data_IF_689880557580
#
_entry.id   IF_689880557580
#
_cell.length_a   1.000
_cell.length_b   1.000
_cell.length_c   1.000
_cell.angle_alpha   90.00
_cell.angle_beta   90.00
_cell.angle_gamma   90.00
#
_symmetry.space_group_name_H-M   'P 1'
#
loop_
_entity.id
_entity.type
_entity.pdbx_description
1 polymer ?
#
# COMPACT_ATOMS: atom_id res chain seq x y z
N UNK A 1 3.80 -22.06 13.46
CA UNK A 1 4.75 -21.36 13.23
C UNK A 1 5.13 -20.74 15.35
N UNK A 2 6.26 -20.91 15.57
CA UNK A 2 6.35 -20.48 16.42
C UNK A 2 5.68 -18.83 17.03
N UNK A 3 5.57 -19.57 18.57
CA UNK A 3 5.38 -18.02 19.45
C UNK A 3 6.42 -17.76 19.88
N UNK A 4 7.63 -16.69 19.61
CA UNK A 4 8.71 -16.35 20.29
C UNK A 4 8.40 -15.21 21.03
N UNK A 5 8.97 -15.32 22.53
CA UNK A 5 8.95 -14.13 23.24
C UNK A 5 9.89 -13.82 23.63
N UNK A 6 9.81 -12.07 22.92
CA UNK A 6 10.72 -11.08 22.72
C UNK A 6 11.00 -10.50 24.20
N UNK A 7 11.56 -10.42 25.18
CA UNK A 7 11.89 -10.07 26.84
C UNK A 7 11.11 -10.35 27.26
N UNK A 8 11.11 -9.64 28.99
CA UNK A 8 10.11 -10.36 29.70
C UNK A 8 8.52 -9.03 30.31
N UNK A 9 8.24 -8.54 29.44
CA UNK A 9 7.47 -7.62 29.75
C UNK A 9 6.11 -7.69 29.02
N UNK A 10 5.04 -8.02 29.54
CA UNK A 10 3.54 -8.01 28.55
C UNK A 10 3.35 -6.77 28.00
N UNK A 11 4.29 -5.51 27.72
CA UNK A 11 3.29 -4.66 27.21
C UNK A 11 3.30 -4.22 25.50
N UNK A 12 4.26 -5.04 24.98
CA UNK A 12 4.75 -5.44 23.53
C UNK A 12 4.65 -6.86 22.64
N UNK A 13 3.44 -6.67 22.03
CA UNK A 13 3.40 -7.80 21.80
C UNK A 13 4.14 -7.72 19.68
N UNK A 14 4.72 -8.46 19.77
CA UNK A 14 5.40 -8.64 18.17
C UNK A 14 4.50 -9.98 17.30
N UNK A 15 3.99 -9.79 16.18
CA UNK A 15 3.33 -10.30 15.29
C UNK A 15 4.44 -10.69 14.02
N UNK A 16 4.76 -11.59 13.17
CA UNK A 16 5.64 -11.58 12.41
C UNK A 16 4.95 -12.18 11.17
N UNK A 17 4.77 -12.32 9.68
CA UNK A 17 4.41 -12.65 8.60
C UNK A 17 5.38 -12.11 7.73
N UNK A 18 5.10 -12.83 6.09
CA UNK A 18 5.84 -12.34 5.03
C UNK A 18 4.65 -12.81 3.84
N UNK A 19 4.41 -11.90 3.10
CA UNK A 19 3.95 -11.88 1.70
C UNK A 19 4.55 -12.22 0.90
N UNK A 20 4.30 -13.34 0.02
CA UNK A 20 5.12 -13.26 -1.41
C UNK A 20 4.32 -11.91 -2.29
N UNK A 21 5.72 -11.50 -3.51
CA UNK A 21 5.23 -10.69 -4.24
C UNK A 21 5.44 -11.69 -5.59
N UNK A 22 4.34 -11.69 -6.66
CA UNK A 22 5.25 -12.23 -8.24
C UNK A 22 6.67 -11.18 -8.51
N UNK A 23 7.47 -11.94 -9.34
CA UNK A 23 8.76 -11.73 -9.92
C UNK A 23 8.88 -10.54 -10.41
N UNK A 24 9.29 -10.04 -10.08
CA UNK A 24 9.60 -8.58 -10.40
C UNK A 24 8.68 -6.88 -10.41
N UNK A 25 7.32 -7.54 -9.11
CA UNK A 25 6.80 -6.83 -8.71
C UNK A 25 7.40 -6.06 -7.37
N UNK A 26 8.04 -7.15 -6.92
CA UNK A 26 8.42 -6.95 -5.32
C UNK A 26 8.91 -5.36 -5.24
N UNK A 27 10.37 -5.63 -5.86
CA UNK A 27 10.72 -3.51 -5.45
C UNK A 27 10.03 -2.48 -5.79
N UNK A 28 9.14 -2.67 -7.10
CA UNK A 28 8.49 -1.57 -7.30
C UNK A 28 7.38 -1.14 -6.26
N UNK A 29 6.48 -2.30 -5.01
CA UNK A 29 5.80 -1.72 -4.65
C UNK A 29 6.38 -1.57 -3.08
N UNK A 30 8.21 -2.19 -2.92
CA UNK A 30 8.19 -2.05 -1.61
C UNK A 30 9.46 -0.74 -1.14
N UNK A 31 9.80 -0.09 -2.63
CA UNK A 31 10.50 0.53 -2.94
C UNK A 31 9.47 2.20 -2.75
N UNK A 32 8.29 2.11 -2.90
CA UNK A 32 7.49 3.18 -2.66
C UNK A 32 6.58 3.25 -1.25
N UNK A 33 7.13 1.99 -0.44
CA UNK A 33 6.63 2.05 0.89
C UNK A 33 7.81 2.46 1.76
N UNK A 34 7.63 3.33 3.10
CA UNK A 34 8.94 3.29 3.74
C UNK A 34 9.36 2.23 4.77
N UNK A 35 10.04 1.62 4.67
CA UNK A 35 10.89 0.94 5.80
C UNK A 35 10.11 0.20 7.45
N UNK A 36 9.36 1.04 7.39
CA UNK A 36 8.41 1.19 8.82
C UNK A 36 7.21 2.55 8.59
N UNK A 37 6.06 1.86 8.94
CA UNK A 37 4.90 2.48 8.79
C UNK A 37 4.45 2.45 10.33
N UNK A 38 4.55 4.03 11.17
CA UNK A 38 4.00 4.25 12.62
C UNK A 38 2.79 4.62 12.19
N UNK A 39 1.74 3.77 13.00
CA UNK A 39 0.09 3.77 12.77
C UNK A 39 0.25 5.13 14.07
N UNK A 40 -0.33 5.73 14.43
CA UNK A 40 -0.64 6.94 15.45
C UNK A 40 -1.81 6.04 16.06
N UNK A 41 -1.93 5.72 17.73
CA UNK A 41 -3.32 5.57 18.13
C UNK A 41 -4.62 6.27 18.27
N UNK A 42 -4.52 7.71 18.03
CA UNK A 42 -5.49 8.30 17.90
C UNK A 42 -5.72 8.85 15.86
N UNK A 43 -5.06 8.01 15.73
CA UNK A 43 -5.57 8.07 14.09
C UNK A 43 -6.75 7.23 13.55
N UNK A 44 -7.84 7.76 12.75
CA UNK A 44 -8.58 6.87 12.64
C UNK A 44 -8.71 4.97 12.16
N UNK A 45 -7.06 5.12 11.44
CA UNK A 45 -6.69 3.46 11.03
C UNK A 45 -6.29 2.80 12.33
N UNK A 46 -5.96 3.13 13.50
CA UNK A 46 -5.83 2.14 14.39
C UNK A 46 -6.34 1.57 14.99
N UNK A 47 -7.41 1.63 15.15
CA UNK A 47 -9.28 0.96 15.74
C UNK A 47 -9.05 -0.28 14.61
N UNK A 48 -9.35 -0.56 13.18
CA UNK A 48 -8.75 -1.50 12.13
C UNK A 48 -8.05 -2.18 12.66
N UNK A 49 -6.37 -1.58 12.78
CA UNK A 49 -5.34 -2.70 12.76
C UNK A 49 -5.11 -2.98 14.19
N UNK A 50 -5.49 -2.48 15.18
CA UNK A 50 -5.64 -3.16 16.57
C UNK A 50 -6.79 -4.42 16.70
N UNK A 51 -8.06 -4.19 16.12
CA UNK A 51 -8.78 -5.01 15.79
C UNK A 51 -8.58 -6.25 14.69
N UNK A 52 -7.74 -5.84 13.34
CA UNK A 52 -7.05 -7.25 13.11
C UNK A 52 -6.09 -7.86 13.61
N UNK A 53 -5.05 -7.00 14.28
CA UNK A 53 -3.88 -7.98 15.31
C UNK A 53 -4.74 -8.99 16.03
N UNK A 54 -5.35 -8.49 16.85
CA UNK A 54 -6.34 -9.14 18.00
C UNK A 54 -7.12 -10.40 17.40
N UNK A 55 -7.65 -10.18 16.22
CA UNK A 55 -8.47 -11.23 15.38
C UNK A 55 -6.94 -12.28 14.95
N UNK A 56 -5.74 -11.89 14.51
CA UNK A 56 -4.95 -12.57 14.06
C UNK A 56 -4.59 -13.20 15.54
N UNK A 57 -3.88 -12.52 16.43
CA UNK A 57 -3.55 -13.27 17.72
C UNK A 57 -4.48 -14.92 17.70
N UNK A 58 -5.92 -14.42 18.59
CA UNK A 58 -7.01 -15.30 18.41
C UNK A 58 -6.58 -16.52 17.37
N UNK A 59 -6.62 -16.38 15.82
CA UNK A 59 -6.29 -17.48 15.52
C UNK A 59 -5.24 -18.02 14.99
N UNK A 60 -4.00 -17.46 15.23
CA UNK A 60 -2.73 -18.18 15.62
C UNK A 60 -2.72 -19.27 16.93
N UNK A 61 -3.54 -18.63 18.04
CA UNK A 61 -3.54 -19.15 18.91
C UNK A 61 -4.42 -20.41 19.21
N UNK A 62 -5.44 -20.20 18.14
CA UNK A 62 -6.50 -21.46 18.08
C UNK A 62 -6.02 -22.56 17.19
N UNK A 63 -6.71 -24.46 17.54
CA UNK A 63 -6.18 -25.28 16.32
C UNK A 63 -7.22 -25.51 15.38
N UNK A 64 -8.13 -24.06 15.29
CA UNK A 64 -9.39 -24.57 14.60
C UNK A 64 -9.39 -24.50 13.26
N UNK A 65 -10.12 -25.72 12.50
CA UNK A 65 -10.39 -25.89 11.07
C UNK A 65 -10.27 -24.71 10.64
N UNK A 66 -9.29 -24.35 9.63
CA UNK A 66 -9.48 -23.41 8.52
C UNK A 66 -8.01 -22.08 8.83
N UNK A 67 -8.03 -22.23 10.74
CA UNK A 67 -7.20 -20.94 11.41
C UNK A 67 -6.22 -20.62 10.41
N UNK A 68 -5.24 -21.85 9.50
CA UNK A 68 -4.43 -20.70 9.10
C UNK A 68 -4.21 -19.86 7.98
N UNK A 69 -5.87 -20.47 7.26
CA UNK A 69 -6.39 -19.49 5.99
C UNK A 69 -6.87 -18.23 6.61
N UNK A 70 -7.26 -17.94 7.68
CA UNK A 70 -8.36 -16.98 8.23
C UNK A 70 -6.74 -16.30 8.67
N UNK A 71 -6.02 -16.75 9.23
CA UNK A 71 -5.02 -15.75 9.47
C UNK A 71 -4.01 -15.35 8.45
N UNK A 72 -3.90 -15.81 7.64
CA UNK A 72 -3.42 -15.61 5.99
C UNK A 72 -4.30 -14.63 5.58
N UNK A 73 -6.06 -14.21 5.88
CA UNK A 73 -6.71 -13.15 4.86
C UNK A 73 -6.55 -12.17 6.25
N UNK A 74 -6.27 -12.61 6.95
CA UNK A 74 -6.05 -11.10 8.22
C UNK A 74 -4.70 -10.88 8.05
N UNK A 75 -3.61 -11.22 7.54
CA UNK A 75 -2.18 -10.71 7.56
C UNK A 75 -2.46 -9.81 6.12
N UNK A 76 -2.95 -10.68 5.08
CA UNK A 76 -3.33 -9.49 4.08
C UNK A 76 -3.70 -8.42 4.10
N UNK A 77 -5.08 -8.07 4.74
CA UNK A 77 -5.86 -7.16 5.69
C UNK A 77 -5.18 -6.11 6.18
N UNK A 78 -4.22 -6.74 7.21
CA UNK A 78 -3.44 -5.84 7.86
C UNK A 78 -2.65 -5.10 7.00
N UNK A 79 -2.09 -5.62 6.05
CA UNK A 79 -0.84 -4.93 5.03
C UNK A 79 -1.56 -4.38 4.21
N UNK A 80 -3.02 -4.15 3.75
CA UNK A 80 -3.52 -2.94 3.44
C UNK A 80 -4.13 -2.19 4.21
N UNK A 81 -4.05 -2.35 5.73
CA UNK A 81 -4.67 -1.11 6.71
C UNK A 81 -3.69 -0.31 6.89
N UNK A 82 -2.10 -1.00 6.80
CA UNK A 82 -1.33 0.08 7.35
C UNK A 82 -0.26 0.45 6.14
N UNK A 83 -0.94 0.22 4.47
CA UNK A 83 -0.84 1.31 3.36
C UNK A 83 -1.71 2.50 2.99
N UNK A 84 -3.35 2.02 3.92
CA UNK A 84 -3.88 2.76 3.88
C UNK A 84 -3.25 4.32 5.43
N UNK A 85 -3.11 3.37 6.17
CA UNK A 85 -2.79 4.38 7.36
C UNK A 85 -1.11 5.48 7.13
N UNK A 86 -0.58 4.32 6.42
CA UNK A 86 0.83 5.80 5.67
C UNK A 86 0.24 6.83 4.58
N UNK A 87 -0.38 6.14 3.79
CA UNK A 87 -1.35 7.41 2.67
C UNK A 87 -2.10 8.36 3.25
N UNK A 88 -2.61 8.16 4.45
CA UNK A 88 -3.71 8.96 4.46
C UNK A 88 -2.65 9.79 5.96
N UNK A 89 -1.31 9.53 6.34
CA UNK A 89 -0.84 10.44 7.56
C UNK A 89 0.21 10.83 6.74
N UNK A 90 0.80 10.33 5.33
CA UNK A 90 1.28 11.12 4.51
C UNK A 90 1.40 12.73 4.40
N UNK A 91 2.69 13.39 4.23
CA UNK A 91 1.98 14.99 3.71
C UNK A 91 1.49 15.16 2.27
N UNK A 92 0.53 16.04 1.78
CA UNK A 92 0.42 16.37 0.99
C UNK A 92 1.68 16.03 -0.02
N UNK A 93 2.43 16.76 0.15
CA UNK A 93 3.97 16.95 -0.76
C UNK A 93 4.47 16.16 -1.08
N UNK A 94 4.28 14.98 -0.41
CA UNK A 94 4.62 13.47 -0.12
C UNK A 94 4.87 12.92 -2.11
N UNK A 95 5.99 12.49 -2.46
CA UNK A 95 6.23 11.90 -3.65
C UNK A 95 6.47 10.31 -3.99
N UNK A 96 5.87 9.32 -4.78
CA UNK A 96 5.86 8.27 -4.45
C UNK A 96 4.26 7.93 -4.98
N UNK A 97 4.11 6.67 -6.11
CA UNK A 97 3.53 6.32 -6.74
C UNK A 97 1.90 5.45 -6.03
N UNK A 98 2.50 5.51 -4.50
CA UNK A 98 1.41 4.95 -3.46
C UNK A 98 0.80 6.15 -2.70
N UNK A 99 2.03 7.49 -2.57
CA UNK A 99 0.57 8.39 -1.96
C UNK A 99 0.19 9.13 -3.09
N UNK A 100 0.63 8.99 -4.14
CA UNK A 100 -0.05 9.93 -5.57
C UNK A 100 -1.42 9.05 -5.69
N UNK A 101 -1.86 7.94 -5.22
CA UNK A 101 -2.96 7.56 -5.09
C UNK A 101 -4.17 8.28 -4.37
N UNK A 102 -3.88 9.56 -3.61
CA UNK A 102 -4.64 10.16 -2.85
C UNK A 102 -4.60 11.72 -3.63
N UNK A 103 -3.89 11.83 -4.65
CA UNK A 103 -4.40 13.01 -5.11
C UNK A 103 -5.55 12.83 -6.67
N UNK A 104 -6.55 13.12 -6.79
CA UNK A 104 -7.81 12.72 -7.21
C UNK A 104 -7.34 12.73 -8.52
N UNK A 105 -6.37 13.69 -9.46
CA UNK A 105 -6.27 13.48 -10.78
C UNK A 105 -5.08 12.51 -10.87
N UNK A 106 -3.69 11.99 -10.26
CA UNK A 106 -3.24 11.70 -10.59
C UNK A 106 -3.66 10.25 -10.47
N UNK A 107 -3.99 9.89 -8.85
CA UNK A 107 -4.64 8.58 -9.03
C UNK A 107 -5.87 8.26 -9.80
N UNK A 108 -6.85 9.02 -10.41
CA UNK A 108 -7.10 8.54 -11.42
C UNK A 108 -6.36 7.93 -12.43
N UNK A 109 -5.14 8.63 -12.91
CA UNK A 109 -4.35 8.57 -13.93
C UNK A 109 -3.82 6.87 -13.87
N UNK A 110 -3.37 6.73 -12.41
CA UNK A 110 -2.84 5.51 -12.06
C UNK A 110 -3.66 4.31 -12.12
N UNK A 111 -4.72 4.53 -11.72
CA UNK A 111 -6.21 3.69 -11.40
C UNK A 111 -6.33 3.15 -12.84
N UNK A 112 -6.19 4.07 -14.28
CA UNK A 112 -6.30 4.04 -15.70
C UNK A 112 -5.32 2.97 -16.53
N UNK A 113 -3.83 3.36 -15.69
CA UNK A 113 -2.52 2.59 -16.15
C UNK A 113 -2.55 1.45 -15.67
N UNK A 114 -2.69 1.25 -14.35
CA UNK A 114 -2.96 0.13 -13.71
C UNK A 114 -4.48 -0.86 -14.08
N UNK A 115 -5.32 -0.61 -14.67
CA UNK A 115 -6.54 -1.41 -14.87
C UNK A 115 -6.17 -1.96 -15.98
N UNK A 116 -5.24 -1.13 -17.25
CA UNK A 116 -5.05 -1.89 -18.92
C UNK A 116 -3.43 -1.77 -18.82
N UNK A 117 -2.71 -2.45 -18.22
CA UNK A 117 -0.84 -2.17 -18.31
C UNK A 117 -0.99 -2.06 -20.35
N UNK A 118 -1.32 -3.11 -20.84
CA UNK A 118 -1.36 -3.48 -22.09
C UNK A 118 -1.29 -2.65 -23.21
N UNK A 119 -2.66 -1.35 -22.75
CA UNK A 119 -3.21 -0.75 -23.74
C UNK A 119 -1.81 0.20 -23.86
N UNK A 120 -1.95 0.63 -25.30
CA UNK A 120 -0.97 1.68 -25.48
C UNK A 120 -1.43 3.29 -24.92
N UNK A 121 -1.05 3.36 -23.69
CA UNK A 121 -1.44 4.61 -22.94
C UNK A 121 -0.52 5.77 -24.27
N UNK A 122 -1.01 6.82 -24.11
CA UNK A 122 -0.32 7.74 -24.53
C UNK A 122 -0.48 9.54 -23.14
N UNK A 123 0.66 10.08 -23.26
CA UNK A 123 0.15 11.33 -22.29
C UNK A 123 -0.87 12.18 -22.62
N UNK A 124 -1.09 12.53 -23.97
CA UNK A 124 -2.59 12.65 -24.31
C UNK A 124 -3.96 12.29 -23.52
N UNK A 125 -3.63 11.44 -24.09
CA UNK A 125 -4.85 10.46 -23.52
C UNK A 125 -5.14 10.28 -22.45
N UNK A 126 -4.14 10.12 -21.51
CA UNK A 126 -4.60 9.93 -19.94
C UNK A 126 -4.72 11.61 -19.48
N UNK A 127 -4.26 12.55 -19.77
CA UNK A 127 -3.88 14.03 -19.55
C UNK A 127 -5.80 14.18 -20.21
N UNK A 128 -6.34 13.87 -20.95
CA UNK A 128 -7.95 13.93 -21.21
C UNK A 128 -8.63 13.31 -20.16
N UNK A 129 -8.16 12.07 -19.95
CA UNK A 129 -8.88 10.76 -18.87
C UNK A 129 -9.35 12.16 -17.80
N UNK A 130 -8.13 12.25 -17.38
CA UNK A 130 -8.26 12.99 -15.98
C UNK A 130 -8.61 14.56 -16.17
N UNK A 131 -8.90 15.52 -17.22
CA UNK A 131 -9.32 16.50 -17.51
C UNK A 131 -8.35 17.30 -17.19
N UNK A 132 -7.08 17.51 -17.66
CA UNK A 132 -5.75 18.09 -17.74
C UNK A 132 -5.23 18.41 -18.85
N UNK A 133 -5.01 19.73 -19.39
CA UNK A 133 -3.88 19.73 -20.40
C UNK A 133 -2.80 18.76 -20.30
N UNK A 134 -2.21 18.44 -21.75
CA UNK A 134 -1.01 17.87 -21.41
C UNK A 134 0.51 18.01 -20.86
N UNK A 135 0.79 19.21 -20.47
CA UNK A 135 1.82 20.21 -19.97
C UNK A 135 1.07 20.05 -18.23
N UNK A 136 0.68 20.29 -18.14
CA UNK A 136 0.01 19.89 -16.47
C UNK A 136 -0.01 19.04 -16.09
N UNK A 137 -0.32 17.80 -16.52
CA UNK A 137 -0.80 16.65 -16.84
C UNK A 137 0.72 15.84 -16.39
N UNK A 138 1.61 16.12 -17.44
CA UNK A 138 3.30 15.45 -17.41
C UNK A 138 3.77 16.35 -15.77
N UNK A 139 3.57 17.22 -15.83
CA UNK A 139 4.08 18.09 -14.65
C UNK A 139 3.97 17.52 -13.50
N UNK A 140 2.59 17.64 -13.03
CA UNK A 140 1.69 17.24 -11.73
C UNK A 140 2.23 15.37 -11.89
N UNK A 141 2.38 14.83 -12.94
CA UNK A 141 2.47 13.47 -12.54
C UNK A 141 3.96 13.25 -12.22
N UNK A 142 5.00 13.79 -12.56
CA UNK A 142 6.05 13.75 -12.39
C UNK A 142 6.20 14.61 -10.64
N UNK A 143 5.77 15.70 -10.34
CA UNK A 143 6.09 15.68 -8.93
C UNK A 143 5.37 15.12 -7.78
N UNK A 144 3.90 14.58 -8.47
CA UNK A 144 3.33 13.42 -7.29
C UNK A 144 4.35 11.63 -7.50
N UNK A 145 4.55 11.25 -8.61
CA UNK A 145 5.25 10.01 -8.49
C UNK A 145 6.17 10.16 -8.69
N UNK A 146 7.18 10.78 -8.79
CA UNK A 146 8.60 11.20 -8.83
C UNK A 146 9.33 10.51 -10.42
N UNK A 147 8.77 10.21 -11.83
CA UNK A 147 8.51 10.15 -12.38
C UNK A 147 7.64 10.47 -13.60
N UNK A 148 7.67 10.25 -15.00
CA UNK A 148 7.19 10.71 -15.62
C UNK A 148 6.16 10.02 -16.47
N UNK A 149 4.87 9.91 -16.64
CA UNK A 149 3.85 8.92 -16.74
C UNK A 149 4.13 7.47 -17.72
N UNK A 150 5.10 8.01 -18.74
CA UNK A 150 5.54 6.80 -20.11
C UNK A 150 6.46 5.84 -19.08
N UNK A 151 7.81 6.57 -18.77
CA UNK A 151 8.65 6.01 -17.22
C UNK A 151 8.19 5.39 -16.82
N UNK A 152 6.65 5.26 -16.16
CA UNK A 152 6.26 4.81 -14.90
C UNK A 152 5.74 3.21 -15.50
N UNK A 153 5.13 3.47 -16.39
CA UNK A 153 5.11 1.96 -16.70
C UNK A 153 5.73 1.30 -17.37
N UNK A 154 7.04 1.67 -17.45
CA UNK A 154 8.45 0.77 -18.12
C UNK A 154 8.81 -0.13 -16.96
N UNK A 155 8.18 0.25 -15.43
CA UNK A 155 8.17 -0.43 -14.25
C UNK A 155 7.63 -1.67 -14.26
N UNK A 156 6.45 -1.69 -15.23
CA UNK A 156 5.52 -2.83 -15.49
C UNK A 156 5.56 -3.77 -15.90
#
# INVERSE_FOLDING_TARGET
QDMVCLGAGDETAMIGGGSGFAAGAASFVLDALPTFVRVDRASPTAEAVARTLEFLRTEVGSAELGGSLVAERLAEILVVAAVRAFVATSPATSVGWITALADPRIGKALRLLHGDVARRWTVPMLASEVGMSRSAFTQRFADRVGCPPLGYLTHW
#
